data_IF_868131336382
#
_entry.id   IF_868131336382
#
_cell.length_a   1.000
_cell.length_b   1.000
_cell.length_c   1.000
_cell.angle_alpha   90.00
_cell.angle_beta   90.00
_cell.angle_gamma   90.00
#
_symmetry.space_group_name_H-M   'P 1'
#
loop_
_entity.id
_entity.type
_entity.pdbx_description
1 polymer ?
#
# COMPACT_ATOMS: atom_id res chain seq x y z
N UNK A 1 1.88 24.58 -10.45
CA UNK A 1 2.53 24.15 -9.33
C UNK A 1 2.13 22.92 -9.21
N UNK A 2 2.73 21.57 -9.82
CA UNK A 2 1.95 20.30 -10.31
C UNK A 2 2.73 19.83 -9.18
N UNK A 3 1.44 19.38 -8.28
CA UNK A 3 1.75 18.48 -7.37
C UNK A 3 1.99 17.00 -7.57
N UNK A 4 3.66 17.03 -7.69
CA UNK A 4 3.66 15.90 -7.48
C UNK A 4 3.82 15.43 -5.85
N UNK A 5 3.29 15.06 -5.30
CA UNK A 5 3.58 14.91 -4.04
C UNK A 5 2.91 13.09 -3.98
N UNK A 6 4.21 12.22 -3.91
CA UNK A 6 3.41 10.93 -2.78
C UNK A 6 2.97 11.07 -1.96
N UNK A 7 1.45 10.91 -1.38
CA UNK A 7 1.00 11.27 -0.38
C UNK A 7 1.55 10.30 0.37
N UNK A 8 1.68 10.68 1.44
CA UNK A 8 2.08 10.18 2.99
C UNK A 8 1.18 9.56 3.16
N UNK A 9 1.62 8.46 3.97
CA UNK A 9 0.43 7.14 4.47
C UNK A 9 -0.09 8.23 5.67
N UNK A 10 -0.87 8.70 5.36
CA UNK A 10 -2.12 8.79 6.16
C UNK A 10 -3.19 8.11 6.72
N UNK A 11 -3.82 8.37 7.71
CA UNK A 11 -4.89 7.61 8.39
C UNK A 11 -5.74 7.16 7.49
N UNK A 12 -6.53 7.70 6.48
CA UNK A 12 -7.04 7.68 5.29
C UNK A 12 -6.69 6.82 4.11
N UNK A 13 -5.47 7.04 3.62
CA UNK A 13 -4.68 6.15 3.13
C UNK A 13 -4.79 4.78 3.52
N UNK A 14 -3.97 4.55 4.88
CA UNK A 14 -4.33 3.60 5.52
C UNK A 14 -5.28 2.79 5.51
N UNK A 15 -6.21 3.53 5.96
CA UNK A 15 -7.77 2.10 5.91
C UNK A 15 -7.70 2.68 4.54
N UNK A 16 -7.71 2.64 3.33
CA UNK A 16 -7.98 2.24 2.48
C UNK A 16 -7.00 1.20 1.54
N UNK A 17 -6.05 0.82 2.32
CA UNK A 17 -5.43 -0.67 2.11
C UNK A 17 -5.64 -1.46 2.83
N UNK A 18 -6.20 -1.03 4.19
CA UNK A 18 -7.00 -2.79 4.90
C UNK A 18 -7.77 -2.78 4.14
N UNK A 19 -8.87 -2.10 3.78
CA UNK A 19 -10.44 -2.58 2.98
C UNK A 19 -10.09 -2.95 1.83
N UNK A 20 -8.64 -2.68 0.64
CA UNK A 20 -8.59 -3.16 -0.51
C UNK A 20 -7.84 -4.76 -0.41
N UNK A 21 -6.95 -4.24 0.57
CA UNK A 21 -6.18 -5.61 1.10
C UNK A 21 -7.58 -6.65 1.43
N UNK A 22 -8.51 -6.54 2.27
CA UNK A 22 -9.97 -7.43 2.57
C UNK A 22 -10.80 -7.83 1.09
N UNK A 23 -10.44 -6.80 0.21
CA UNK A 23 -11.22 -7.15 -0.98
C UNK A 23 -10.78 -8.01 -2.08
N UNK A 24 -8.98 -8.05 -1.87
CA UNK A 24 -8.51 -8.52 -2.84
C UNK A 24 -8.08 -9.83 -2.10
N UNK A 25 -7.98 -10.07 -0.98
CA UNK A 25 -7.95 -11.69 -0.77
C UNK A 25 -6.31 -11.55 0.02
N UNK A 26 -5.89 -12.56 0.60
CA UNK A 26 -4.97 -13.42 1.39
C UNK A 26 -3.86 -12.91 0.53
N UNK A 27 -4.49 -13.92 -0.42
CA UNK A 27 -3.25 -14.52 -1.77
C UNK A 27 -2.61 -13.82 -2.06
N UNK A 28 -3.42 -12.60 -2.54
CA UNK A 28 -2.73 -11.69 -3.78
C UNK A 28 -1.80 -10.28 -2.98
N UNK A 29 -2.52 -10.37 -1.18
CA UNK A 29 -1.69 -8.91 -0.52
C UNK A 29 -1.13 -9.50 0.68
N UNK A 30 -0.83 -10.68 0.93
CA UNK A 30 0.44 -11.63 2.20
C UNK A 30 1.00 -12.47 1.92
N UNK A 31 -0.02 -13.44 1.61
CA UNK A 31 0.88 -14.82 1.56
C UNK A 31 2.23 -14.69 1.01
N UNK A 32 2.63 -14.24 -0.43
CA UNK A 32 3.83 -14.39 -0.68
C UNK A 32 4.66 -12.98 -0.51
N UNK A 33 4.36 -12.09 0.33
CA UNK A 33 4.66 -10.79 0.41
C UNK A 33 5.79 -11.00 2.01
N UNK A 34 6.88 -9.67 1.85
CA UNK A 34 8.02 -9.52 3.24
C UNK A 34 7.02 -9.03 3.77
N UNK A 35 7.18 -9.09 5.12
CA UNK A 35 6.46 -8.20 6.17
C UNK A 35 7.92 -7.71 6.75
N UNK A 36 7.58 -6.25 6.27
CA UNK A 36 8.77 -5.11 6.59
C UNK A 36 8.52 -5.02 8.27
N UNK A 37 7.48 -5.09 9.36
CA UNK A 37 7.67 -5.01 10.43
C UNK A 37 7.13 -3.20 10.63
N UNK A 38 7.60 -2.13 9.87
CA UNK A 38 6.86 -1.01 10.31
C UNK A 38 7.02 -0.43 8.46
N UNK A 39 6.00 0.81 8.73
CA UNK A 39 5.95 1.55 7.76
C UNK A 39 7.24 2.13 7.19
N UNK A 40 8.30 2.75 8.16
CA UNK A 40 9.47 3.39 7.63
C UNK A 40 10.46 2.38 7.07
N UNK A 41 10.26 0.82 7.42
CA UNK A 41 11.60 0.04 6.54
C UNK A 41 10.84 -0.13 4.72
N UNK A 42 9.67 -0.72 5.12
CA UNK A 42 8.50 -1.06 3.99
C UNK A 42 9.07 0.20 3.00
N UNK A 43 8.57 1.65 3.41
CA UNK A 43 8.88 2.93 2.41
C UNK A 43 10.24 3.06 1.89
N UNK A 44 11.64 3.17 3.06
CA UNK A 44 12.65 2.63 2.43
C UNK A 44 12.83 1.38 1.63
N UNK A 45 12.12 0.85 1.64
CA UNK A 45 12.57 -1.01 0.59
C UNK A 45 11.55 -0.76 -0.54
N UNK A 46 10.70 -0.11 -0.42
CA UNK A 46 9.27 0.26 -1.71
C UNK A 46 10.55 1.41 -2.38
N UNK A 47 11.06 2.54 -1.87
CA UNK A 47 11.76 3.46 -2.38
C UNK A 47 13.08 3.08 -3.27
N UNK A 48 14.14 1.66 -3.01
CA UNK A 48 14.85 1.10 -3.56
C UNK A 48 14.21 0.21 -4.35
N UNK A 49 13.32 -0.66 -4.21
CA UNK A 49 13.08 -1.87 -5.21
C UNK A 49 12.16 -0.36 -6.55
N UNK A 50 11.39 0.77 -6.81
CA UNK A 50 11.19 1.46 -7.44
C UNK A 50 12.01 2.03 -7.96
N UNK A 51 13.21 2.75 -7.77
CA UNK A 51 14.57 2.53 -8.20
C UNK A 51 14.97 0.94 -8.66
N UNK A 52 15.25 0.09 -8.81
CA UNK A 52 15.85 -0.87 -9.18
C UNK A 52 14.94 -1.17 -10.56
N UNK A 53 13.49 -1.54 -10.59
CA UNK A 53 12.43 -2.21 -11.49
C UNK A 53 11.74 -0.73 -12.07
N UNK A 54 11.31 0.03 -11.79
CA UNK A 54 11.02 1.41 -12.34
C UNK A 54 9.41 1.01 -12.46
N UNK A 55 8.83 0.82 -11.69
CA UNK A 55 7.79 0.00 -10.74
C UNK A 55 7.13 1.20 -9.85
N UNK A 56 6.10 1.83 -9.85
CA UNK A 56 5.51 2.80 -8.61
C UNK A 56 5.39 1.97 -7.69
N UNK A 57 6.25 1.62 -6.35
CA UNK A 57 6.00 0.57 -5.63
C UNK A 57 5.84 1.48 -4.41
N UNK A 58 4.75 0.92 -3.37
CA UNK A 58 4.60 1.90 -1.68
C UNK A 58 4.14 0.99 -1.47
N UNK A 59 4.70 1.92 -0.10
CA UNK A 59 4.25 0.97 1.68
C UNK A 59 2.89 0.74 1.79
N UNK A 60 2.54 -0.75 2.44
CA UNK A 60 1.18 -0.32 2.45
C UNK A 60 0.87 -1.65 4.05
N UNK A 61 0.12 -1.41 4.98
CA UNK A 61 -0.31 -2.20 6.26
C UNK A 61 -1.51 -3.52 5.53
N UNK A 62 -1.42 -4.56 6.10
CA UNK A 62 -2.16 -5.56 5.51
C UNK A 62 -3.05 -5.93 6.98
N UNK A 63 -3.65 -6.15 5.84
CA UNK A 63 -5.01 -6.40 6.73
C UNK A 63 -5.08 -8.09 7.59
N UNK A 64 -4.16 -8.58 6.93
CA UNK A 64 -4.16 -10.29 7.27
C UNK A 64 -2.72 -10.59 8.31
N UNK A 65 -1.93 -10.02 7.83
CA UNK A 65 -0.61 -10.21 9.02
C UNK A 65 -0.26 -8.97 10.20
N UNK A 66 -1.13 -8.14 9.70
CA UNK A 66 -1.01 -6.64 10.66
C UNK A 66 0.26 -6.20 10.49
N UNK A 67 1.05 -6.63 9.85
CA UNK A 67 2.53 -5.81 9.74
C UNK A 67 2.62 -4.77 8.20
N UNK A 68 3.53 -4.42 7.41
CA UNK A 68 3.90 -3.83 6.25
C UNK A 68 4.57 -4.45 5.47
N UNK A 69 3.67 -4.60 3.97
CA UNK A 69 4.95 -4.84 3.06
C UNK A 69 4.37 -3.60 1.62
N UNK A 70 5.14 -4.20 0.54
CA UNK A 70 5.40 -2.84 -0.57
C UNK A 70 4.82 -3.58 -1.63
N UNK A 71 4.02 -2.93 -2.70
CA UNK A 71 2.61 -3.42 -3.73
C UNK A 71 3.21 -2.43 -4.69
N UNK A 72 1.88 -2.47 -5.72
CA UNK A 72 1.97 -1.22 -6.57
C UNK A 72 1.24 -0.23 -5.69
N UNK A 73 0.96 0.96 -5.89
CA UNK A 73 0.17 1.77 -5.84
C UNK A 73 -1.43 1.64 -6.17
N UNK A 74 -2.46 2.01 -5.15
CA UNK A 74 -3.33 2.47 -5.40
C UNK A 74 -4.00 3.32 -6.28
N UNK A 75 -4.44 3.42 -7.28
CA UNK A 75 -4.98 4.04 -8.27
C UNK A 75 -6.01 4.88 -7.97
N UNK A 76 -6.46 5.72 -8.40
CA UNK A 76 -7.14 7.22 -8.16
C UNK A 76 -8.38 6.25 -8.40
N UNK A 77 -9.04 5.60 -9.68
CA UNK A 77 -10.10 4.65 -9.41
C UNK A 77 -10.20 3.93 -8.11
N UNK A 78 -9.02 3.11 -7.96
CA UNK A 78 -9.44 2.31 -6.45
C UNK A 78 -9.85 3.43 -5.45
N UNK A 79 -8.83 4.22 -5.40
CA UNK A 79 -9.13 5.16 -3.68
C UNK A 79 -10.53 5.25 -3.99
N UNK A 80 -11.24 5.93 -5.16
CA UNK A 80 -12.80 6.24 -4.91
C UNK A 80 -13.49 5.71 -4.98
N UNK A 81 -13.26 4.11 -5.26
CA UNK A 81 -14.09 3.06 -5.18
C UNK A 81 -13.86 2.06 -3.64
N UNK A 82 -12.92 2.46 -3.20
CA UNK A 82 -12.63 2.37 -1.60
C UNK A 82 -13.18 2.93 -0.69
N UNK A 83 -13.04 4.32 -1.36
CA UNK A 83 -13.27 5.52 -0.24
C UNK A 83 -15.02 5.20 0.64
N UNK A 84 -15.89 4.75 -0.86
CA UNK A 84 -17.16 4.35 -0.51
C UNK A 84 -17.39 3.08 0.94
N UNK A 85 -16.58 2.31 0.67
CA UNK A 85 -16.88 1.54 1.11
C UNK A 85 -15.77 1.37 2.91
N UNK A 86 -17.24 2.06 3.99
CA UNK A 86 -16.87 2.02 5.30
C UNK A 86 -16.57 -0.03 5.70
N UNK A 87 -15.67 0.14 6.71
CA UNK A 87 -15.01 -1.10 7.57
C UNK A 87 -16.18 -1.23 8.26
#
# INVERSE_FOLDING_TARGET
MVIKNGLKMDDSLHNLHLIAGKYYGEEKTCSNKIDYKSLETAEKAGLKMTKKTSKNLEAYPCYFCKGWHIGRKLTQEEIEFFSDKSL
#
